data_IF_921180827173
#
_entry.id   IF_921180827173
#
_cell.length_a   1.000
_cell.length_b   1.000
_cell.length_c   1.000
_cell.angle_alpha   90.00
_cell.angle_beta   90.00
_cell.angle_gamma   90.00
#
_symmetry.space_group_name_H-M   'P 1'
#
loop_
_entity.id
_entity.type
_entity.pdbx_description
1 polymer ?
#
# COMPACT_ATOMS: atom_id res chain seq x y z
N UNK A 1 22.60 -44.40 31.49
CA UNK A 1 22.44 -42.92 32.07
C UNK A 1 22.76 -41.65 31.06
N UNK A 2 23.90 -41.41 30.69
CA UNK A 2 24.18 -40.00 30.10
C UNK A 2 23.73 -40.31 28.12
N UNK A 3 23.49 -41.53 27.54
CA UNK A 3 22.76 -41.54 26.37
C UNK A 3 21.52 -41.03 26.38
N UNK A 4 21.11 -41.53 27.09
CA UNK A 4 18.84 -40.91 27.03
C UNK A 4 19.16 -39.08 27.50
N UNK A 5 20.19 -38.97 28.06
CA UNK A 5 20.05 -37.62 28.41
C UNK A 5 20.41 -36.63 27.18
N UNK A 6 21.95 -37.09 26.63
CA UNK A 6 22.33 -36.76 24.92
C UNK A 6 21.23 -36.30 24.16
N UNK A 7 20.34 -37.62 23.43
CA UNK A 7 19.40 -38.25 22.85
C UNK A 7 18.26 -37.02 22.99
N UNK A 8 17.84 -36.69 24.48
CA UNK A 8 16.27 -36.09 24.62
C UNK A 8 17.20 -34.99 24.32
N UNK A 9 18.22 -34.01 24.42
CA UNK A 9 18.63 -32.95 24.30
C UNK A 9 18.87 -32.39 22.50
N UNK A 10 19.12 -33.41 21.69
CA UNK A 10 19.46 -33.02 20.26
C UNK A 10 17.50 -33.40 19.90
N UNK A 11 16.90 -34.09 20.07
CA UNK A 11 15.44 -33.70 19.89
C UNK A 11 14.99 -32.76 19.87
N UNK A 12 15.24 -32.00 21.44
CA UNK A 12 14.58 -30.61 21.63
C UNK A 12 15.09 -29.64 20.79
N UNK A 13 16.35 -29.69 20.88
CA UNK A 13 17.15 -28.55 19.97
C UNK A 13 16.73 -28.55 18.67
N UNK A 14 16.97 -29.96 17.62
CA UNK A 14 16.43 -30.34 16.36
C UNK A 14 14.80 -29.46 16.14
N UNK A 15 14.16 -30.13 16.93
CA UNK A 15 12.33 -29.71 17.12
C UNK A 15 12.13 -27.76 17.44
N UNK A 16 12.92 -27.41 18.11
CA UNK A 16 13.01 -25.85 18.46
C UNK A 16 13.41 -25.26 17.26
N UNK A 17 14.47 -25.73 16.59
CA UNK A 17 15.37 -25.03 15.33
C UNK A 17 14.15 -25.29 13.81
N UNK A 18 13.53 -26.67 14.13
CA UNK A 18 12.82 -26.97 13.20
C UNK A 18 11.08 -25.82 12.99
N UNK A 19 10.52 -26.05 14.71
CA UNK A 19 9.76 -24.96 15.07
C UNK A 19 10.34 -23.32 14.42
N UNK A 20 11.42 -22.77 14.85
CA UNK A 20 11.76 -21.51 14.64
C UNK A 20 12.06 -21.15 12.77
N UNK A 21 12.61 -22.23 12.42
CA UNK A 21 12.35 -22.21 11.04
C UNK A 21 11.19 -22.38 10.17
N UNK A 22 9.92 -23.14 10.51
CA UNK A 22 8.85 -22.90 10.18
C UNK A 22 8.06 -21.59 10.24
N UNK A 23 8.37 -21.28 11.92
CA UNK A 23 8.01 -19.85 12.20
C UNK A 23 8.35 -18.53 11.28
N UNK A 24 9.39 -18.62 10.95
CA UNK A 24 10.20 -17.56 10.32
C UNK A 24 9.49 -17.96 8.68
N UNK A 25 9.08 -18.89 8.23
CA UNK A 25 8.79 -19.50 6.98
C UNK A 25 7.18 -19.04 7.06
N UNK A 26 6.44 -19.23 7.87
CA UNK A 26 5.19 -19.33 7.99
C UNK A 26 4.88 -17.85 8.54
N UNK A 27 5.69 -16.91 8.69
CA UNK A 27 5.45 -15.25 9.42
C UNK A 27 6.55 -14.52 8.28
N UNK A 28 6.79 -15.34 7.06
CA UNK A 28 7.11 -14.83 5.95
C UNK A 28 6.26 -15.62 4.43
N UNK A 29 5.40 -16.53 4.92
CA UNK A 29 4.33 -16.14 3.42
C UNK A 29 2.93 -16.14 4.23
N UNK A 30 2.67 -15.35 2.87
CA UNK A 30 1.09 -14.88 3.11
C UNK A 30 -0.20 -16.10 3.70
N UNK A 31 0.30 -17.21 4.01
CA UNK A 31 -0.58 -18.01 4.49
C UNK A 31 -1.76 -17.26 5.78
N UNK A 32 -0.82 -16.28 6.36
CA UNK A 32 -1.96 -15.48 7.48
C UNK A 32 -2.52 -14.99 7.28
N UNK A 33 -2.33 -14.16 6.20
CA UNK A 33 -3.13 -13.11 5.51
C UNK A 33 -4.65 -13.04 5.21
N UNK A 34 -5.33 -12.59 5.88
CA UNK A 34 -6.74 -12.99 5.19
C UNK A 34 -7.04 -12.17 3.81
N UNK A 35 -7.57 -13.86 3.23
CA UNK A 35 -8.14 -13.69 1.42
C UNK A 35 -8.91 -12.14 1.41
N UNK A 36 -8.35 -11.61 0.09
CA UNK A 36 -8.35 -10.47 0.00
C UNK A 36 -10.33 -10.57 -1.04
N UNK A 37 -11.07 -9.57 -0.37
CA UNK A 37 -11.75 -8.96 -1.10
C UNK A 37 -11.52 -8.27 -2.01
N UNK A 38 -11.98 -8.18 -3.30
CA UNK A 38 -11.80 -6.89 -4.77
C UNK A 38 -11.70 -5.82 -4.32
N UNK A 39 -11.54 -4.73 -4.46
CA UNK A 39 -12.69 -3.70 -3.74
C UNK A 39 -13.27 -3.37 -5.14
N UNK A 40 -15.03 -3.19 -4.42
CA UNK A 40 -15.79 -3.04 -5.26
C UNK A 40 -15.92 -1.56 -5.31
N UNK A 41 -16.01 -1.16 -6.61
CA UNK A 41 -16.20 -0.24 -7.33
C UNK A 41 -17.10 0.98 -6.45
N UNK A 42 -18.29 0.58 -6.07
CA UNK A 42 -19.20 1.06 -5.08
C UNK A 42 -19.08 1.46 -4.20
N UNK A 43 -18.00 0.89 -3.10
CA UNK A 43 -17.71 1.34 -2.43
C UNK A 43 -16.04 2.27 -2.36
N UNK A 44 -15.81 2.39 -3.03
CA UNK A 44 -14.35 3.12 -3.41
C UNK A 44 -15.33 4.59 -3.95
N UNK A 45 -16.13 5.06 -4.80
CA UNK A 45 -17.41 5.49 -4.61
C UNK A 45 -17.66 6.53 -3.16
N UNK A 46 -17.85 6.20 -2.45
CA UNK A 46 -18.50 6.66 -1.26
C UNK A 46 -17.63 7.17 -0.56
N UNK A 47 -16.39 7.25 -0.86
CA UNK A 47 -15.49 7.80 0.22
C UNK A 47 -15.18 9.12 -0.43
N UNK A 48 -14.89 9.91 0.88
CA UNK A 48 -15.07 11.67 1.04
C UNK A 48 -13.63 11.77 1.30
N UNK A 49 -12.91 12.56 0.19
CA UNK A 49 -11.87 12.96 0.09
C UNK A 49 -12.05 14.60 0.58
N UNK A 50 -10.91 14.99 1.24
CA UNK A 50 -10.67 16.35 1.95
C UNK A 50 -9.59 16.85 0.92
N UNK A 51 -9.47 17.75 0.25
CA UNK A 51 -8.27 18.12 -0.41
C UNK A 51 -7.90 19.24 0.48
N UNK A 52 -5.99 18.46 0.59
CA UNK A 52 -4.89 19.23 0.68
C UNK A 52 -4.50 20.61 0.70
N UNK A 53 -5.06 21.13 -0.93
CA UNK A 53 -4.96 22.50 -0.99
C UNK A 53 -6.24 23.40 -0.53
N UNK A 54 -7.48 22.89 -0.31
CA UNK A 54 -8.32 23.61 0.02
C UNK A 54 -9.05 22.51 1.33
N UNK A 55 -8.61 23.42 2.59
CA UNK A 55 -8.88 22.34 3.94
C UNK A 55 -10.26 21.73 3.85
N UNK A 56 -11.46 23.27 3.76
CA UNK A 56 -13.02 23.04 3.57
C UNK A 56 -12.90 22.36 2.65
N UNK A 57 -12.57 22.18 1.30
CA UNK A 57 -13.07 21.35 0.18
C UNK A 57 -13.25 19.96 0.52
N UNK A 58 -14.34 18.96 0.42
CA UNK A 58 -14.51 17.87 0.42
C UNK A 58 -15.33 17.36 -0.33
N UNK A 59 -14.79 16.50 -1.62
CA UNK A 59 -15.31 16.22 -2.91
C UNK A 59 -15.18 14.30 -2.79
N UNK A 60 -16.24 14.00 -3.62
CA UNK A 60 -16.71 12.46 -3.60
C UNK A 60 -15.91 11.72 -4.35
N UNK A 61 -14.97 10.94 -4.03
CA UNK A 61 -13.86 9.85 -4.67
C UNK A 61 -14.71 9.61 -6.75
N UNK A 62 -15.77 9.02 -6.44
CA UNK A 62 -17.10 8.97 -7.68
C UNK A 62 -16.04 10.25 -8.68
N UNK A 63 -16.00 11.39 -8.47
CA UNK A 63 -15.64 12.70 -9.11
C UNK A 63 -14.34 12.54 -9.78
N UNK A 64 -13.21 12.05 -9.00
CA UNK A 64 -11.77 11.57 -9.84
C UNK A 64 -11.90 10.97 -11.20
N UNK A 65 -12.70 9.95 -11.20
CA UNK A 65 -12.67 9.11 -12.40
C UNK A 65 -13.90 9.07 -12.87
N UNK A 66 -14.88 9.98 -12.84
CA UNK A 66 -15.78 9.65 -13.48
C UNK A 66 -15.84 10.54 -15.46
N UNK A 67 -14.98 10.95 -15.69
CA UNK A 67 -14.69 11.62 -17.14
C UNK A 67 -13.84 10.91 -17.68
N UNK A 68 -12.57 10.44 -17.08
CA UNK A 68 -11.69 10.10 -18.15
C UNK A 68 -10.85 8.89 -16.89
N UNK A 69 -11.08 8.00 -16.16
CA UNK A 69 -10.90 7.38 -14.95
C UNK A 69 -9.70 8.18 -14.04
N UNK A 70 -8.85 7.36 -13.65
CA UNK A 70 -8.08 7.88 -12.67
C UNK A 70 -6.98 6.74 -12.30
N UNK A 71 -5.60 7.21 -11.78
CA UNK A 71 -4.65 6.26 -11.28
C UNK A 71 -5.19 6.96 -9.93
N UNK A 72 -5.21 6.30 -8.50
CA UNK A 72 -5.59 6.70 -7.38
C UNK A 72 -4.02 5.56 -6.47
N UNK A 73 -3.79 6.06 -4.79
CA UNK A 73 -2.75 5.84 -4.78
C UNK A 73 -2.80 5.86 -3.47
N UNK A 74 -2.91 4.87 -2.62
CA UNK A 74 -2.79 4.77 -1.09
C UNK A 74 -1.65 4.81 -0.84
N UNK A 75 -0.09 5.64 0.10
CA UNK A 75 0.89 5.31 0.55
C UNK A 75 2.16 5.12 -0.44
N UNK A 76 1.87 4.52 -1.78
CA UNK A 76 2.45 4.55 -2.53
C UNK A 76 3.21 5.85 -2.79
N UNK A 77 4.85 6.10 -3.06
CA UNK A 77 5.65 7.54 -3.01
C UNK A 77 6.26 7.23 -4.49
N UNK A 78 6.43 6.16 -5.35
CA UNK A 78 7.04 6.29 -6.68
C UNK A 78 6.55 6.47 -8.21
N UNK A 79 4.92 6.75 -8.35
CA UNK A 79 4.56 6.74 -9.36
C UNK A 79 4.51 8.33 -9.92
N UNK A 80 5.18 9.63 -9.16
CA UNK A 80 5.26 10.58 -9.63
C UNK A 80 5.50 10.76 -10.96
N UNK A 81 6.34 10.06 -11.64
CA UNK A 81 7.62 9.83 -12.61
C UNK A 81 6.52 9.34 -14.01
N UNK A 82 5.61 8.73 -13.66
CA UNK A 82 4.12 8.15 -14.62
C UNK A 82 3.57 9.39 -15.15
N UNK A 83 3.19 10.73 -14.06
CA UNK A 83 2.62 12.06 -14.48
C UNK A 83 2.65 12.06 -15.82
N UNK A 84 3.60 12.77 -16.34
CA UNK A 84 3.82 13.21 -17.91
C UNK A 84 3.03 12.31 -18.91
N UNK A 85 3.07 10.86 -19.21
CA UNK A 85 2.63 9.72 -19.32
C UNK A 85 0.81 9.52 -19.23
N UNK A 86 0.82 9.87 -18.30
CA UNK A 86 -0.49 9.77 -17.46
C UNK A 86 -1.74 11.08 -18.09
N UNK A 87 -0.63 12.06 -17.98
CA UNK A 87 -1.25 13.07 -18.42
C UNK A 87 -1.45 13.27 -20.33
N UNK A 88 -0.58 12.80 -20.68
CA UNK A 88 -1.15 12.53 -22.59
C UNK A 88 -2.17 11.71 -22.51
N UNK A 89 -2.36 10.89 -21.64
CA UNK A 89 -3.58 9.86 -20.93
C UNK A 89 -4.89 10.39 -21.57
N UNK A 90 -4.87 12.15 -20.67
CA UNK A 90 -6.14 12.41 -20.17
C UNK A 90 -6.28 11.52 -18.50
N UNK A 91 -5.46 11.09 -18.27
CA UNK A 91 -6.14 10.35 -16.70
C UNK A 91 -5.21 10.98 -15.56
N UNK A 92 -5.79 11.41 -14.34
CA UNK A 92 -5.35 11.97 -13.93
C UNK A 92 -4.53 10.97 -12.86
N UNK A 93 -3.17 11.39 -12.07
CA UNK A 93 -2.58 10.71 -11.27
C UNK A 93 -3.40 11.29 -9.43
N UNK A 94 -3.53 10.65 -8.62
CA UNK A 94 -4.48 11.00 -7.73
C UNK A 94 -3.32 10.48 -6.88
N UNK A 95 -2.90 10.77 -5.28
CA UNK A 95 -2.44 10.57 -4.41
C UNK A 95 -3.84 10.67 -2.91
N UNK A 96 -3.93 9.47 -2.21
CA UNK A 96 -4.81 9.13 -1.03
C UNK A 96 -4.47 9.13 0.38
N UNK A 97 -4.12 9.90 1.01
CA UNK A 97 -3.47 9.58 2.59
C UNK A 97 -4.06 9.99 3.73
N UNK A 98 -4.33 8.75 4.18
CA UNK A 98 -5.13 8.80 5.52
C UNK A 98 -5.32 9.95 6.45
N UNK A 99 -3.96 10.46 7.09
CA UNK A 99 -4.21 11.34 8.05
C UNK A 99 -3.39 12.26 7.51
N UNK A 100 -3.48 13.76 8.12
CA UNK A 100 -2.43 15.03 7.66
C UNK A 100 -1.64 15.14 9.69
N UNK A 101 -0.60 14.54 9.49
CA UNK A 101 0.03 14.42 10.91
C UNK A 101 1.12 14.87 10.56
N UNK A 102 1.20 16.37 11.30
CA UNK A 102 2.32 17.26 11.65
C UNK A 102 2.45 18.28 9.92
N UNK A 103 3.98 17.82 9.93
CA UNK A 103 4.37 18.07 8.45
C UNK A 103 4.77 16.87 7.09
N UNK A 104 3.88 16.01 7.68
CA UNK A 104 3.97 14.85 6.45
C UNK A 104 3.34 15.09 5.00
N UNK A 105 2.16 15.68 4.77
CA UNK A 105 1.77 15.96 3.67
C UNK A 105 2.78 17.52 2.91
N UNK A 106 3.01 17.94 3.97
CA UNK A 106 4.03 19.27 3.52
C UNK A 106 5.46 18.35 3.13
N UNK A 107 5.84 17.29 3.95
CA UNK A 107 7.24 16.94 3.50
C UNK A 107 7.06 16.10 1.76
N UNK A 108 5.74 15.24 1.77
CA UNK A 108 4.97 14.51 0.63
C UNK A 108 5.37 15.38 -0.63
N UNK A 109 4.56 16.14 -0.41
CA UNK A 109 4.39 17.51 -1.54
C UNK A 109 5.39 17.60 -2.70
N UNK A 110 6.64 18.12 -1.92
CA UNK A 110 7.75 17.97 -3.14
C UNK A 110 8.37 16.76 -4.03
N UNK A 111 7.88 15.55 -3.58
CA UNK A 111 7.74 14.47 -4.21
C UNK A 111 6.81 13.72 -4.76
N UNK A 112 5.89 14.06 -4.51
CA UNK A 112 4.31 13.42 -5.20
C UNK A 112 3.76 15.07 -6.20
N UNK A 113 3.91 14.34 -7.92
CA UNK A 113 3.47 15.55 -8.86
C UNK A 113 1.90 15.52 -9.20
N UNK A 114 1.09 14.80 -8.61
CA UNK A 114 -0.04 14.89 -8.69
C UNK A 114 -1.04 15.16 -7.50
N UNK A 115 -2.31 14.92 -7.70
CA UNK A 115 -3.28 15.75 -6.65
C UNK A 115 -3.09 15.32 -5.67
N UNK A 116 -3.53 15.40 -4.17
CA UNK A 116 -3.23 14.89 -3.12
C UNK A 116 -4.40 15.26 -2.29
N UNK A 117 -5.35 13.93 -2.21
CA UNK A 117 -6.44 14.15 -0.88
C UNK A 117 -5.98 13.41 0.20
N UNK A 118 -7.17 13.64 1.19
CA UNK A 118 -6.97 13.04 2.54
C UNK A 118 -8.16 12.54 2.73
N UNK A 119 -8.13 10.94 2.54
CA UNK A 119 -9.61 9.92 3.48
C UNK A 119 -9.41 9.53 4.87
N UNK A 120 -9.74 10.14 5.77
CA UNK A 120 -9.60 10.26 6.71
C UNK A 120 -10.78 8.67 7.18
N UNK A 121 -11.34 8.35 6.75
CA UNK A 121 -12.39 7.02 6.47
C UNK A 121 -11.79 6.06 6.05
N UNK A 122 -10.24 6.28 5.61
CA UNK A 122 -9.46 4.72 5.32
C UNK A 122 -10.14 4.21 3.91
N UNK A 123 -11.20 4.44 3.14
CA UNK A 123 -11.66 3.88 2.28
C UNK A 123 -11.18 2.87 1.44
N UNK A 124 -9.84 4.05 0.69
CA UNK A 124 -9.03 3.27 0.03
C UNK A 124 -8.42 2.33 0.66
N UNK A 125 -8.08 1.75 1.63
CA UNK A 125 -7.47 0.98 2.44
C UNK A 125 -8.50 -0.30 2.91
N UNK A 126 -9.57 -0.25 2.84
CA UNK A 126 -10.47 -0.93 2.23
C UNK A 126 -11.23 -1.23 3.68
N UNK A 127 -12.07 -2.17 3.78
CA UNK A 127 -13.01 -2.33 5.18
C UNK A 127 -12.27 -2.83 6.12
N UNK A 128 -11.48 -3.64 5.70
CA UNK A 128 -10.39 -4.51 6.57
C UNK A 128 -8.88 -3.96 6.48
N UNK A 129 -8.78 -2.63 7.69
CA UNK A 129 -7.39 -2.48 7.66
C UNK A 129 -6.67 -3.48 7.65
N UNK A 130 -5.31 -3.03 6.69
CA UNK A 130 -4.16 -4.08 6.70
C UNK A 130 -3.51 -3.26 7.63
N UNK A 131 -3.22 -3.59 8.54
CA UNK A 131 -1.78 -3.23 9.53
C UNK A 131 -1.04 -4.63 9.29
N UNK A 132 0.08 -4.27 9.31
CA UNK A 132 1.46 -4.93 9.84
C UNK A 132 1.95 -5.54 11.30
N UNK A 133 1.32 -6.30 11.35
CA UNK A 133 1.15 -6.64 12.78
C UNK A 133 2.72 -6.67 13.37
N UNK A 134 3.45 -6.67 14.52
CA UNK A 134 4.89 -6.71 15.12
C UNK A 134 5.91 -8.29 14.28
N UNK A 135 5.28 -9.14 13.94
CA UNK A 135 5.61 -10.06 13.65
C UNK A 135 6.24 -9.65 12.08
N UNK A 136 5.17 -9.30 11.11
CA UNK A 136 5.69 -8.45 10.23
C UNK A 136 7.49 -8.13 10.06
N UNK A 137 7.61 -6.86 11.23
CA UNK A 137 8.91 -6.57 11.27
C UNK A 137 10.15 -7.93 11.07
N UNK A 138 9.50 -9.21 11.44
CA UNK A 138 10.94 -10.34 11.31
C UNK A 138 10.82 -10.79 9.77
N UNK A 139 10.18 -10.02 8.90
CA UNK A 139 10.38 -10.66 7.58
C UNK A 139 11.49 -9.72 7.18
N UNK A 140 12.51 -10.84 6.50
CA UNK A 140 13.57 -10.50 6.10
C UNK A 140 13.15 -8.85 4.74
N UNK A 141 12.46 -8.68 4.44
CA UNK A 141 12.23 -8.06 2.58
C UNK A 141 11.59 -6.50 3.69
N UNK A 142 11.13 -6.93 4.42
CA UNK A 142 10.66 -5.46 5.24
C UNK A 142 12.08 -4.72 6.37
N UNK A 143 12.96 -5.56 5.87
CA UNK A 143 14.27 -4.91 6.87
C UNK A 143 15.33 -4.58 5.85
N UNK A 144 15.17 -5.11 4.72
CA UNK A 144 15.75 -4.61 3.35
C UNK A 144 15.51 -3.35 2.54
N UNK A 145 14.14 -3.39 2.72
CA UNK A 145 13.51 -1.99 2.15
C UNK A 145 13.23 -0.91 3.30
N UNK A 146 13.65 -1.07 4.46
CA UNK A 146 13.86 -0.45 5.43
C UNK A 146 15.39 0.20 5.49
N UNK A 147 16.52 -1.09 5.23
CA UNK A 147 17.90 -0.34 5.00
C UNK A 147 17.92 0.67 3.64
N UNK A 148 17.24 0.24 2.89
CA UNK A 148 16.77 0.89 1.20
C UNK A 148 16.39 2.36 1.55
N UNK A 149 15.66 2.03 1.81
CA UNK A 149 14.48 3.76 2.60
C UNK A 149 15.72 4.91 3.44
N UNK A 150 16.53 3.83 4.44
CA UNK A 150 16.88 4.58 4.96
C UNK A 150 18.44 5.07 4.28
N UNK A 151 19.16 4.61 3.45
CA UNK A 151 20.27 5.35 2.27
C UNK A 151 19.85 5.78 1.48
N UNK A 152 18.27 6.01 1.36
CA UNK A 152 17.55 7.34 0.25
C UNK A 152 17.14 8.44 1.16
N UNK A 153 17.80 8.16 2.52
CA UNK A 153 17.54 10.01 3.27
C UNK A 153 15.96 9.41 3.90
N UNK A 154 14.91 9.19 3.50
CA UNK A 154 13.72 8.67 3.62
C UNK A 154 13.33 8.40 5.49
N UNK A 155 12.73 8.95 6.53
CA UNK A 155 12.33 9.25 7.39
C UNK A 155 10.92 8.39 7.93
N UNK A 156 10.64 7.41 7.56
CA UNK A 156 9.45 6.64 7.48
C UNK A 156 9.15 7.38 9.15
N UNK A 157 7.98 8.19 9.61
CA UNK A 157 7.54 8.38 10.77
C UNK A 157 6.84 6.87 11.12
N UNK A 158 7.18 7.08 12.14
CA UNK A 158 6.66 5.45 13.83
C UNK A 158 5.69 5.90 14.39
N UNK A 159 5.47 7.03 14.57
CA UNK A 159 4.06 8.09 15.48
C UNK A 159 3.02 8.26 14.38
N UNK A 160 2.29 7.64 13.98
CA UNK A 160 1.21 7.24 13.39
C UNK A 160 0.60 5.23 13.06
N UNK A 161 -0.26 5.27 12.60
CA UNK A 161 -0.89 3.95 12.08
C UNK A 161 0.12 3.50 11.19
N UNK A 162 1.22 3.58 11.51
CA UNK A 162 2.72 3.43 10.95
C UNK A 162 2.77 2.06 9.81
N UNK A 163 2.09 0.88 10.01
CA UNK A 163 1.82 -0.29 9.69
C UNK A 163 0.77 -0.36 8.91
N UNK A 164 -0.34 0.96 8.57
CA UNK A 164 -1.46 0.77 7.42
C UNK A 164 -0.74 0.52 6.01
N UNK A 165 -0.91 -0.76 5.32
CA UNK A 165 -0.79 -0.67 3.73
C UNK A 165 -1.61 -0.48 2.34
N UNK A 166 -0.62 0.03 2.10
CA UNK A 166 -1.13 1.39 0.85
C UNK A 166 -1.58 0.30 -0.27
N UNK A 167 -2.03 1.06 -1.49
CA UNK A 167 -2.22 0.14 -2.64
C UNK A 167 -2.74 1.52 -3.83
N UNK A 168 -2.55 0.70 -4.88
CA UNK A 168 -2.36 1.37 -6.36
C UNK A 168 -4.02 0.93 -6.70
N UNK A 169 -4.38 1.50 -7.33
CA UNK A 169 -5.65 1.61 -8.34
C UNK A 169 -5.99 2.21 -9.57
N UNK A 170 -5.61 1.56 -10.77
CA UNK A 170 -6.43 1.89 -11.97
C UNK A 170 -7.92 1.65 -11.94
N UNK A 171 -8.70 2.80 -12.25
CA UNK A 171 -10.13 2.86 -12.16
C UNK A 171 -10.44 3.92 -13.32
N UNK A 172 -11.17 2.76 -14.33
CA UNK A 172 -11.89 3.60 -15.40
C UNK A 172 -12.77 4.67 -15.28
N UNK A 173 -13.21 5.00 -16.96
CA UNK A 173 -14.07 6.05 -16.69
C UNK A 173 -15.39 5.32 -16.10
N UNK A 174 -16.35 6.10 -15.53
CA UNK A 174 -17.29 6.32 -15.11
C UNK A 174 -17.51 4.82 -14.77
N UNK A 175 -18.43 3.70 -15.03
CA UNK A 175 -18.83 2.72 -14.03
C UNK A 175 -17.87 1.31 -14.89
N UNK A 176 -16.72 2.12 -16.10
CA UNK A 176 -16.02 0.87 -15.92
C UNK A 176 -15.06 -0.29 -15.00
N UNK A 177 -14.96 0.51 -13.80
CA UNK A 177 -14.31 -0.74 -12.75
C UNK A 177 -13.00 -0.51 -12.71
N UNK A 178 -12.71 -1.04 -11.44
CA UNK A 178 -11.10 -1.59 -11.28
C UNK A 178 -10.57 -2.10 -12.29
N UNK A 179 -9.55 -1.55 -13.51
CA UNK A 179 -8.85 -1.93 -14.17
C UNK A 179 -7.69 -2.76 -13.34
N UNK A 180 -6.85 -2.42 -12.45
CA UNK A 180 -5.74 -2.73 -12.02
C UNK A 180 -5.98 -2.60 -10.69
N UNK A 181 -5.63 -3.75 -9.56
CA UNK A 181 -5.92 -3.22 -8.24
C UNK A 181 -4.36 -4.15 -7.49
N UNK A 182 -3.63 -3.21 -7.14
CA UNK A 182 -1.89 -3.66 -6.43
C UNK A 182 -2.42 -3.22 -5.07
N UNK A 183 -2.61 -4.07 -4.42
CA UNK A 183 -2.22 -3.63 -2.89
C UNK A 183 -1.03 -4.20 -2.15
N UNK A 184 -0.61 -3.16 -1.62
CA UNK A 184 0.40 -3.54 -1.22
C UNK A 184 1.11 -5.06 0.42
N UNK A 185 1.72 -5.78 -0.34
CA UNK A 185 1.78 -7.08 0.60
C UNK A 185 2.24 -6.75 1.97
N UNK A 186 3.37 -5.91 2.22
CA UNK A 186 4.82 -5.11 2.96
C UNK A 186 4.93 -4.17 2.58
N UNK A 187 5.06 -3.09 3.38
CA UNK A 187 6.18 -2.27 3.20
C UNK A 187 7.16 -2.49 1.81
N UNK A 188 7.07 -1.33 1.01
CA UNK A 188 7.92 -1.37 -0.18
C UNK A 188 7.85 -2.38 -1.50
N UNK A 189 7.02 -3.56 -1.02
CA UNK A 189 6.22 -4.27 -2.11
C UNK A 189 5.34 -3.13 -3.27
N UNK A 190 6.35 -3.01 -4.62
CA UNK A 190 5.82 -2.10 -5.46
C UNK A 190 5.00 -2.50 -6.41
N UNK A 191 4.28 -1.87 -6.96
CA UNK A 191 3.56 -2.36 -8.64
C UNK A 191 4.53 -1.58 -9.82
N UNK A 192 4.66 -2.75 -10.36
CA UNK A 192 5.24 -2.26 -11.64
C UNK A 192 4.29 -1.26 -12.73
N UNK A 193 5.09 -0.04 -12.51
CA UNK A 193 4.94 1.10 -13.26
C UNK A 193 4.78 1.12 -15.01
N UNK A 194 5.13 -0.11 -15.52
CA UNK A 194 4.49 -0.60 -16.54
C UNK A 194 3.05 -0.89 -16.83
N UNK A 195 2.88 -2.19 -15.34
CA UNK A 195 1.44 -2.19 -15.29
C UNK A 195 0.37 -1.69 -15.28
N UNK A 196 1.12 -0.14 -14.13
CA UNK A 196 0.11 0.70 -13.58
C UNK A 196 -0.31 1.90 -15.43
N UNK A 197 0.09 1.42 -16.01
CA UNK A 197 0.43 2.00 -17.59
C UNK A 197 -0.41 1.85 -18.47
N UNK A 198 -0.21 0.27 -18.89
CA UNK A 198 -0.94 -0.54 -19.52
C UNK A 198 -2.35 -0.73 -19.05
N UNK A 199 -2.81 -0.84 -17.75
CA UNK A 199 -3.83 -0.73 -17.60
C UNK A 199 -4.42 0.75 -17.97
N UNK A 200 -4.36 2.08 -17.65
CA UNK A 200 -4.18 2.97 -17.70
C UNK A 200 -4.76 3.33 -19.42
N UNK A 201 -4.39 2.78 -20.40
CA UNK A 201 -4.25 2.98 -21.55
C UNK A 201 -5.60 2.10 -22.12
N UNK A 202 -5.81 1.39 -21.14
CA UNK A 202 -7.54 0.41 -21.57
C UNK A 202 -8.47 1.11 -20.54
N UNK A 203 -8.28 2.50 -20.24
CA UNK A 203 -9.52 3.53 -20.11
C UNK A 203 -9.86 3.57 -21.37
N UNK A 204 -11.15 3.74 -21.55
CA UNK A 204 -11.95 4.14 -22.69
C UNK A 204 -12.69 5.65 -21.76
N UNK A 205 -12.43 6.48 -22.57
CA UNK A 205 -13.16 7.68 -22.01
C UNK A 205 -14.51 7.84 -22.21
#
# INVERSE_FOLDING_TARGET
>A
DAELFGMGLWSLGLGAIGAAVAGILLANTDLCLPKVAKAQLEYLEEADLRSTTDEDKIIKAKSLWAANGAVVMAEASELSSLKPQLEELGVPLVAVVKENIGAEIQDFRPHFAGDVYIDEKKHFYGPLQRKMGGLGFLRLGVWQNFIRAWRSGYQGNMNGEGFLLGGVFVIGAGDQGVLLEHREKEFGNKVDPAEVLEAAKRIVP
#
